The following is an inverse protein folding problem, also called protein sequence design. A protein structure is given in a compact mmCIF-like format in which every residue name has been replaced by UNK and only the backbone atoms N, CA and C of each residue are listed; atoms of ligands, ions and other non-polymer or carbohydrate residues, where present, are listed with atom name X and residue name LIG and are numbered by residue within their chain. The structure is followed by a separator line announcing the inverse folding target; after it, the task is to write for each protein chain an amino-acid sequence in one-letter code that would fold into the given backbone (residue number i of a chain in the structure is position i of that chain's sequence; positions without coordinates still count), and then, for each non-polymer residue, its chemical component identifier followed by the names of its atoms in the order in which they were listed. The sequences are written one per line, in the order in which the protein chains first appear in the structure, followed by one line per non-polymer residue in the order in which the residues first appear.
data_IF_616564177821
#
_entry.id   IF_616564177821
#
_cell.length_a   1.000
_cell.length_b   1.000
_cell.length_c   1.000
_cell.angle_alpha   90.00
_cell.angle_beta   90.00
_cell.angle_gamma   90.00
#
_symmetry.space_group_name_H-M   'P 1'
#
loop_
_entity.id
_entity.type
_entity.pdbx_description
1 polymer ?
#
# COMPACT_ATOMS: atom_id res chain seq x y z
N UNK A 1 -11.12 7.05 -1.69
CA UNK A 1 -10.76 8.75 -1.31
C UNK A 1 -10.04 8.89 -2.36
N UNK A 2 -9.01 8.53 -2.11
CA UNK A 2 -7.80 9.26 -2.71
C UNK A 2 -7.52 9.18 -4.12
N UNK A 3 -8.52 8.55 -4.80
CA UNK A 3 -8.77 8.54 -6.03
C UNK A 3 -9.41 9.80 -6.95
N UNK A 4 -9.43 10.47 -5.44
CA UNK A 4 -10.01 12.31 -6.37
C UNK A 4 -9.38 13.13 -6.33
N UNK A 5 -8.01 12.31 -5.80
CA UNK A 5 -6.83 13.26 -5.81
C UNK A 5 -5.64 13.22 -6.83
N UNK A 6 -5.83 11.69 -7.62
CA UNK A 6 -5.24 11.00 -8.44
C UNK A 6 -4.61 12.44 -9.79
N UNK A 7 -5.91 12.93 -10.25
CA UNK A 7 -5.42 14.21 -11.25
C UNK A 7 -4.39 15.34 -10.61
N UNK A 8 -4.60 15.72 -9.58
CA UNK A 8 -3.70 16.55 -8.72
C UNK A 8 -2.12 16.09 -8.82
N UNK A 9 -1.90 15.16 -8.08
CA UNK A 9 -0.77 14.11 -8.10
C UNK A 9 0.04 14.09 -9.51
N UNK A 10 -0.94 13.82 -10.24
CA UNK A 10 -0.56 13.72 -11.68
C UNK A 10 0.33 14.78 -12.07
N UNK A 11 -0.26 16.11 -12.23
CA UNK A 11 0.20 17.47 -12.27
C UNK A 11 1.45 17.73 -11.27
N UNK A 12 1.72 16.98 -10.61
CA UNK A 12 2.97 17.09 -9.74
C UNK A 12 4.04 16.23 -10.31
N UNK A 13 3.61 15.06 -10.77
CA UNK A 13 4.79 13.88 -10.59
C UNK A 13 5.06 13.83 -12.11
N UNK A 14 3.83 14.01 -12.98
CA UNK A 14 4.27 14.06 -14.59
C UNK A 14 5.55 14.74 -15.08
N UNK A 15 5.38 16.08 -14.84
CA UNK A 15 7.14 16.73 -14.84
C UNK A 15 8.49 16.05 -14.73
N UNK A 16 8.29 15.46 -13.53
CA UNK A 16 9.29 14.56 -13.08
C UNK A 16 9.74 13.20 -13.39
N UNK A 17 8.55 12.37 -14.02
CA UNK A 17 8.33 11.19 -14.05
C UNK A 17 9.16 11.30 -16.02
N UNK A 18 8.77 12.56 -16.66
CA UNK A 18 9.48 12.96 -17.96
C UNK A 18 10.83 12.82 -17.94
N UNK A 19 11.48 13.46 -16.84
CA UNK A 19 12.88 13.42 -16.71
C UNK A 19 13.77 12.08 -16.32
N UNK A 20 13.30 11.01 -16.09
CA UNK A 20 13.22 10.23 -15.71
C UNK A 20 13.60 9.01 -16.60
N UNK A 21 14.55 8.43 -17.56
CA UNK A 21 15.03 7.97 -18.04
C UNK A 21 15.27 6.25 -17.85
N UNK A 22 14.58 5.99 -16.74
CA UNK A 22 15.19 4.25 -16.77
C UNK A 22 13.99 3.05 -16.42
N UNK A 23 13.98 2.26 -16.70
CA UNK A 23 13.49 1.09 -16.55
C UNK A 23 12.40 1.41 -15.32
N UNK A 24 10.97 1.59 -15.38
CA UNK A 24 10.01 1.56 -14.53
C UNK A 24 10.47 0.16 -13.23
N UNK A 25 10.69 -0.91 -13.73
CA UNK A 25 10.66 -1.95 -13.10
C UNK A 25 12.06 -1.99 -11.75
N UNK A 26 13.04 -0.94 -12.82
CA UNK A 26 13.86 -0.83 -11.14
C UNK A 26 13.29 -0.22 -10.33
N UNK A 27 12.66 1.17 -10.44
CA UNK A 27 11.47 1.79 -9.47
C UNK A 27 10.93 0.75 -8.85
N UNK A 28 10.01 -0.42 -9.29
CA UNK A 28 9.64 -1.10 -8.45
C UNK A 28 10.13 -1.88 -7.52
N UNK A 29 11.44 -2.20 -7.93
CA UNK A 29 12.16 -2.82 -6.86
C UNK A 29 12.69 -1.94 -6.03
N UNK A 30 13.58 -0.76 -6.41
CA UNK A 30 14.11 -0.04 -5.32
C UNK A 30 13.05 0.78 -4.30
N UNK A 31 11.68 0.27 -4.37
CA UNK A 31 10.30 0.98 -3.56
C UNK A 31 10.16 -0.38 -2.44
N UNK A 32 10.61 -1.68 -3.18
CA UNK A 32 10.78 -2.77 -2.27
C UNK A 32 11.50 -2.63 -1.21
N UNK A 33 13.33 -2.66 -1.74
CA UNK A 33 14.07 -2.20 -0.67
C UNK A 33 13.66 -1.40 0.08
N UNK A 34 13.04 0.00 -0.47
CA UNK A 34 12.80 0.84 0.73
C UNK A 34 11.28 0.60 2.18
N UNK A 35 10.94 -0.25 1.55
CA UNK A 35 10.10 -0.52 2.47
C UNK A 35 10.30 -1.41 3.39
N UNK A 36 11.90 -2.73 2.53
CA UNK A 36 12.19 -3.59 3.93
C UNK A 36 13.02 -2.87 5.17
N UNK A 37 13.62 -1.14 4.28
CA UNK A 37 14.22 -0.48 5.38
C UNK A 37 13.38 0.23 6.43
N UNK A 38 12.27 0.15 5.72
CA UNK A 38 10.75 0.68 6.78
C UNK A 38 10.68 -0.20 7.86
N UNK A 39 10.31 -1.17 7.60
CA UNK A 39 10.15 -2.39 8.26
C UNK A 39 11.47 -2.94 9.29
N UNK A 40 12.58 -2.43 8.89
CA UNK A 40 13.76 -3.09 10.06
C UNK A 40 13.72 -1.79 10.75
N UNK A 41 13.20 -0.37 10.03
CA UNK A 41 13.58 0.53 11.07
C UNK A 41 12.24 0.36 12.14
N UNK A 42 10.90 -0.03 11.98
CA UNK A 42 9.92 -0.29 12.87
C UNK A 42 10.24 -1.37 14.03
N UNK A 43 11.10 -2.39 13.33
CA UNK A 43 11.57 -3.92 14.39
C UNK A 43 12.75 -3.57 15.51
N UNK A 44 13.52 -2.21 14.72
CA UNK A 44 14.72 -1.48 15.94
C UNK A 44 13.42 -0.84 16.74
N UNK A 45 12.34 -0.09 16.56
CA UNK A 45 11.78 0.67 17.48
C UNK A 45 11.30 1.89 17.25
N UNK A 46 12.08 2.42 15.59
CA UNK A 46 11.97 3.85 15.12
C UNK A 46 10.30 3.94 14.63
N UNK A 47 9.47 4.66 14.91
CA UNK A 47 8.41 4.80 14.33
C UNK A 47 8.62 5.97 13.09
N UNK A 48 9.56 6.94 13.38
CA UNK A 48 9.28 8.19 12.69
C UNK A 48 10.44 7.93 11.23
N UNK A 49 11.49 7.19 11.39
CA UNK A 49 11.94 6.53 10.39
C UNK A 49 11.30 5.46 9.66
N UNK A 50 10.58 4.88 10.22
CA UNK A 50 9.84 3.49 9.87
C UNK A 50 8.74 4.34 9.05
N UNK A 51 7.86 5.30 9.47
CA UNK A 51 6.69 6.26 8.46
C UNK A 51 7.44 6.89 7.41
N UNK A 52 8.69 7.65 7.35
CA UNK A 52 9.81 8.28 6.51
C UNK A 52 9.12 7.18 4.89
N UNK A 53 10.17 6.01 5.68
CA UNK A 53 10.75 5.02 4.66
C UNK A 53 9.08 4.33 4.01
N UNK A 54 8.40 4.57 4.60
CA UNK A 54 6.52 4.11 4.13
C UNK A 54 6.45 5.33 2.93
N UNK A 55 6.58 6.58 3.80
CA UNK A 55 5.83 7.43 2.37
C UNK A 55 7.38 7.70 1.07
N UNK A 56 8.63 7.31 1.71
CA UNK A 56 9.56 6.95 0.40
C UNK A 56 9.35 6.08 -0.54
N UNK A 57 8.97 4.67 0.01
CA UNK A 57 8.24 3.22 -0.93
C UNK A 57 6.92 4.22 -1.90
N UNK A 58 6.07 4.20 -1.31
CA UNK A 58 4.86 4.90 -1.62
C UNK A 58 4.84 5.99 -2.84
N UNK A 59 6.19 6.49 -2.49
CA UNK A 59 6.61 8.00 -3.71
C UNK A 59 6.76 7.21 -4.91
N UNK A 60 8.38 6.08 -4.71
CA UNK A 60 8.42 5.44 -5.79
C UNK A 60 7.55 4.65 -6.56
N UNK A 61 6.51 4.04 -5.63
CA UNK A 61 5.34 2.68 -6.63
C UNK A 61 4.78 4.19 -7.17
N UNK A 62 4.53 5.67 -6.77
CA UNK A 62 3.57 6.41 -7.75
C UNK A 62 4.68 7.52 -9.46
N UNK A 63 6.16 7.06 -8.94
CA UNK A 63 7.01 7.50 -10.11
C UNK A 63 6.64 6.21 -10.87
N UNK A 64 7.36 5.14 -10.58
CA UNK A 64 7.40 3.95 -11.22
C UNK A 64 6.04 3.69 -12.23
N UNK A 65 5.11 3.94 -12.22
CA UNK A 65 3.65 3.74 -12.57
C UNK A 65 3.37 5.01 -13.62
N UNK A 66 4.06 6.25 -13.35
CA UNK A 66 3.88 7.51 -14.22
C UNK A 66 5.19 7.68 -15.38
N UNK A 67 6.21 7.13 -15.00
CA UNK A 67 7.77 6.67 -15.51
C UNK A 67 7.16 5.66 -16.61
N UNK A 68 6.19 4.52 -16.33
CA UNK A 68 5.80 4.03 -17.44
C UNK A 68 4.44 4.22 -18.84
N UNK A 69 3.91 5.09 -17.82
CA UNK A 69 3.00 5.83 -19.13
C UNK A 69 3.31 7.07 -19.74
N UNK A 70 4.62 7.61 -19.34
CA UNK A 70 4.89 9.06 -19.70
C UNK A 70 5.44 8.57 -20.96
N UNK A 71 7.12 7.20 -20.80
CA UNK A 71 7.55 6.90 -21.61
C UNK A 71 7.21 6.06 -22.55
N UNK A 72 5.48 5.65 -22.45
CA UNK A 72 4.84 4.41 -22.97
C UNK A 72 5.98 2.76 -23.23
N UNK A 73 6.20 2.80 -21.83
CA UNK A 73 7.29 1.46 -21.51
C UNK A 73 6.14 0.71 -20.58
N UNK A 74 5.49 0.92 -20.97
CA UNK A 74 4.12 -0.01 -20.15
C UNK A 74 4.02 -2.20 -20.51
N UNK A 75 4.19 -2.37 -19.82
CA UNK A 75 4.25 -3.98 -19.67
C UNK A 75 3.31 -4.77 -18.96
N UNK A 76 2.93 -5.80 -19.63
CA UNK A 76 1.68 -6.76 -18.60
C UNK A 76 2.65 -7.40 -17.19
N UNK A 77 4.61 -7.52 -17.48
CA UNK A 77 5.11 -7.93 -16.57
C UNK A 77 5.56 -6.43 -15.68
N UNK A 78 4.83 -6.08 -16.32
CA UNK A 78 5.23 -4.67 -14.88
C UNK A 78 4.34 -4.38 -14.09
N UNK A 79 3.51 -4.40 -14.60
CA UNK A 79 2.09 -4.06 -14.07
C UNK A 79 1.52 -5.66 -13.05
N UNK A 80 1.99 -6.70 -13.02
CA UNK A 80 2.75 -8.25 -12.34
C UNK A 80 3.54 -7.59 -11.19
N UNK A 81 4.72 -7.45 -11.77
CA UNK A 81 5.75 -7.08 -10.52
C UNK A 81 5.17 -5.96 -9.88
N UNK A 82 4.79 -5.35 -9.98
CA UNK A 82 4.48 -3.80 -9.30
C UNK A 82 3.09 -4.45 -8.05
N UNK A 83 2.34 -5.12 -8.85
CA UNK A 83 1.09 -5.66 -8.30
C UNK A 83 1.75 -6.89 -7.17
N UNK A 84 3.05 -7.83 -7.34
CA UNK A 84 3.20 -8.57 -6.67
C UNK A 84 4.36 -8.00 -5.46
N UNK A 85 5.15 -6.66 -5.43
CA UNK A 85 5.68 -5.58 -5.36
C UNK A 85 5.41 -5.46 -3.74
N UNK A 86 4.02 -4.76 -3.98
CA UNK A 86 3.08 -4.31 -2.93
C UNK A 86 2.76 -4.84 -2.43
N UNK A 87 2.24 -6.21 -2.13
CA UNK A 87 1.89 -7.22 -1.12
C UNK A 87 2.79 -7.82 -0.13
N UNK A 88 4.18 -7.87 -0.72
CA UNK A 88 5.56 -8.33 -0.08
C UNK A 88 5.75 -7.23 0.50
N UNK A 89 5.57 -5.57 0.24
CA UNK A 89 5.94 -4.38 0.70
C UNK A 89 4.85 -4.24 2.15
N UNK A 90 3.32 -4.48 1.57
CA UNK A 90 2.52 -4.74 2.91
C UNK A 90 2.62 -5.30 3.91
N UNK A 91 3.10 -6.56 3.78
CA UNK A 91 3.01 -7.85 4.58
C UNK A 91 4.47 -7.35 5.51
N UNK A 92 5.76 -7.08 4.77
CA UNK A 92 7.04 -7.09 5.64
C UNK A 92 6.91 -5.28 6.40
N UNK A 93 6.00 -4.37 5.99
CA UNK A 93 6.15 -3.77 6.86
C UNK A 93 5.53 -3.27 8.15
N UNK A 94 4.04 -3.96 7.95
CA UNK A 94 3.34 -5.20 9.06
C UNK A 94 4.18 -5.76 10.19
N UNK A 95 5.12 -6.57 9.34
CA UNK A 95 5.49 -7.74 9.98
C UNK A 95 6.91 -7.19 10.94
N UNK A 96 7.28 -6.06 10.31
CA UNK A 96 8.42 -4.57 10.74
C UNK A 96 8.05 -4.04 11.99
N UNK A 97 5.93 -3.69 12.52
CA UNK A 97 5.57 -3.10 13.20
C UNK A 97 5.14 -4.20 14.39
N UNK A 98 4.86 -5.17 13.85
CA UNK A 98 4.67 -6.56 15.01
C UNK A 98 6.25 -6.89 16.01
N UNK A 99 7.31 -7.13 15.48
CA UNK A 99 8.43 -7.35 15.87
C UNK A 99 8.83 -6.10 16.74
N UNK A 100 8.31 -4.56 16.47
CA UNK A 100 8.71 -3.69 17.11
C UNK A 100 8.15 -3.80 18.27
N UNK A 101 6.74 -3.89 18.48
CA UNK A 101 6.58 -4.14 19.83
C UNK A 101 5.27 -3.41 19.59
N UNK A 102 4.82 -2.58 18.48
CA UNK A 102 3.92 -1.40 18.33
C UNK A 102 2.24 -2.15 18.03
N UNK A 103 2.47 -3.49 18.20
CA UNK A 103 1.12 -3.89 17.92
C UNK A 103 1.06 -5.38 18.67
N UNK A 104 0.05 -6.13 19.25
CA UNK A 104 0.19 -7.48 19.85
C UNK A 104 0.24 -8.23 18.31
N UNK A 105 0.66 -9.15 18.21
CA UNK A 105 0.62 -9.98 16.94
C UNK A 105 -0.26 -10.34 16.70
N UNK A 106 -1.27 -10.67 17.23
CA UNK A 106 -2.82 -11.21 16.54
C UNK A 106 -3.62 -9.95 15.64
N UNK A 107 -3.30 -8.94 16.38
CA UNK A 107 -3.97 -8.01 15.71
C UNK A 107 -2.93 -7.60 14.07
N UNK A 108 -1.81 -7.53 13.96
CA UNK A 108 -0.90 -7.71 13.07
C UNK A 108 -1.02 -8.74 12.27
N UNK A 109 -1.35 -9.98 12.47
CA UNK A 109 -2.01 -11.21 11.43
C UNK A 109 -3.12 -10.70 10.85
N UNK A 110 -3.87 -9.91 11.60
CA UNK A 110 -5.15 -9.69 11.33
C UNK A 110 -5.05 -8.86 10.28
N UNK A 111 -4.73 -8.07 10.51
CA UNK A 111 -4.16 -6.46 9.33
C UNK A 111 -3.59 -6.97 8.42
N UNK A 112 -2.66 -8.09 7.94
CA UNK A 112 -2.07 -8.59 7.00
C UNK A 112 -2.60 -9.58 6.35
N UNK A 113 -3.61 -10.29 7.35
CA UNK A 113 -4.42 -11.03 6.09
C UNK A 113 -6.29 -9.96 5.81
N UNK A 114 -6.08 -9.10 6.59
CA UNK A 114 -7.22 -8.01 5.72
C UNK A 114 -6.90 -7.26 4.46
N UNK A 115 -5.52 -6.78 4.64
CA UNK A 115 -4.79 -6.36 3.48
C UNK A 115 -4.45 -7.37 2.12
N UNK A 116 -4.21 -8.70 2.68
CA UNK A 116 -3.39 -9.40 1.43
C UNK A 116 -5.15 -9.99 0.65
N UNK A 117 -6.64 -9.98 1.98
CA UNK A 117 -7.74 -10.50 1.18
C UNK A 117 -8.48 -9.25 0.31
N UNK A 118 -8.55 -8.03 0.61
CA UNK A 118 -8.22 -6.55 -0.21
C UNK A 118 -8.23 -7.07 -1.57
N UNK A 119 -6.87 -7.06 -1.36
CA UNK A 119 -6.09 -7.34 -2.91
C UNK A 119 -6.41 -8.86 -3.98
N UNK A 120 -6.51 -9.47 -2.70
CA UNK A 120 -7.18 -11.20 -3.67
C UNK A 120 -8.44 -11.42 -4.13
N UNK A 121 -9.65 -10.70 -3.39
CA UNK A 121 -11.28 -10.43 -3.59
C UNK A 121 -10.85 -9.31 -5.01
N UNK A 122 -10.48 -8.38 -5.18
CA UNK A 122 -10.46 -7.60 -6.48
C UNK A 122 -9.63 -8.71 -7.45
N UNK A 123 -8.59 -8.82 -7.00
CA UNK A 123 -7.99 -9.80 -8.41
C UNK A 123 -8.65 -10.85 -8.86
N UNK A 124 -9.55 -11.47 -8.04
CA UNK A 124 -10.43 -13.03 -8.26
C UNK A 124 -11.55 -11.89 -8.93
N UNK A 125 -11.98 -11.17 -8.77
CA UNK A 125 -13.28 -10.40 -9.07
C UNK A 125 -12.97 -9.96 -10.62
N UNK A 126 -11.92 -9.17 -11.16
CA UNK A 126 -11.28 -9.03 -12.52
C UNK A 126 -11.34 -10.47 -13.17
N UNK A 127 -10.98 -11.36 -12.46
CA UNK A 127 -10.49 -12.73 -13.29
C UNK A 127 -11.96 -13.58 -14.32
N UNK A 128 -12.77 -12.92 -13.33
CA UNK A 128 -14.09 -13.24 -13.71
C UNK A 128 -14.54 -12.12 -14.73
N UNK A 129 -13.94 -10.91 -15.16
CA UNK A 129 -14.80 -10.17 -16.01
C UNK A 129 -15.44 -9.09 -15.23
N UNK A 130 -15.38 -9.01 -13.82
CA UNK A 130 -16.05 -7.52 -13.20
C UNK A 130 -15.09 -7.07 -12.83
N UNK A 131 -15.50 -5.57 -13.46
CA UNK A 131 -14.44 -4.48 -12.84
C UNK A 131 -14.63 -4.49 -11.28
N UNK A 132 -13.31 -4.36 -10.00
CA UNK A 132 -13.72 -4.22 -8.70
C UNK A 132 -13.09 -3.29 -8.02
N UNK A 133 -13.33 -1.99 -8.65
CA UNK A 133 -12.48 -0.77 -8.06
C UNK A 133 -13.50 0.15 -6.54
N UNK A 134 -13.92 -0.78 -6.02
CA UNK A 134 -14.83 -0.87 -4.91
C UNK A 134 -14.44 -0.89 -3.73
N UNK A 135 -14.54 -0.08 -2.48
CA UNK A 135 -14.37 -0.24 -1.72
C UNK A 135 -13.33 1.25 -0.82
N UNK A 136 -13.30 1.05 0.62
CA UNK A 136 -12.94 2.56 1.12
C UNK A 136 -10.91 2.29 1.79
N UNK A 137 -10.88 1.03 1.77
CA UNK A 137 -9.69 0.79 1.77
C UNK A 137 -8.37 0.24 1.35
N UNK A 138 -8.21 0.55 -0.04
CA UNK A 138 -7.68 0.62 -1.14
C UNK A 138 -6.12 0.65 -0.18
N UNK A 139 -4.82 0.10 -1.47
CA UNK A 139 -3.38 0.52 -0.85
C UNK A 139 -3.45 1.53 -0.44
N UNK A 140 -3.51 2.74 -1.16
CA UNK A 140 -3.30 3.64 -0.53
C UNK A 140 -3.65 4.39 0.75
N UNK A 141 -5.12 4.06 0.91
CA UNK A 141 -5.83 4.59 2.08
C UNK A 141 -4.91 3.78 3.55
N UNK A 142 -4.29 2.28 3.27
CA UNK A 142 -3.44 1.83 4.15
C UNK A 142 -2.25 2.34 4.31
N UNK A 143 -1.87 2.79 3.50
CA UNK A 143 -0.19 3.55 3.70
C UNK A 143 -0.21 4.41 4.52
N UNK A 144 -1.63 5.30 3.74
CA UNK A 144 -1.82 6.49 4.50
C UNK A 144 -2.32 6.25 6.11
N UNK A 145 -2.59 5.22 6.75
CA UNK A 145 -3.14 5.28 7.59
C UNK A 145 -1.81 4.83 8.61
N UNK A 146 -1.36 3.99 8.27
CA UNK A 146 0.39 3.73 8.53
C UNK A 146 1.13 4.75 8.86
N UNK A 147 1.39 5.24 8.11
CA UNK A 147 2.19 6.54 7.83
C UNK A 147 1.68 7.84 8.61
N UNK A 148 0.06 8.02 9.16
CA UNK A 148 -0.06 8.86 10.20
C UNK A 148 -0.30 8.06 11.52
N UNK A 149 -0.71 6.64 11.62
CA UNK A 149 0.03 6.16 13.10
C UNK A 149 1.77 6.25 13.21
N UNK A 150 2.51 6.19 12.36
CA UNK A 150 4.01 6.14 12.58
C UNK A 150 4.11 7.52 13.29
N UNK A 151 3.81 8.93 12.18
CA UNK A 151 4.21 10.27 12.55
C UNK A 151 3.62 10.53 13.79
N UNK A 152 2.09 10.31 13.85
CA UNK A 152 1.91 10.69 15.80
C UNK A 152 1.87 9.72 16.45
N UNK A 153 2.06 8.68 16.45
CA UNK A 153 3.09 7.76 17.37
C UNK A 153 4.29 7.96 17.69
N UNK A 154 5.18 8.56 17.03
CA UNK A 154 6.75 9.05 17.08
C UNK A 154 6.45 10.38 18.29
N UNK A 155 5.59 11.30 17.56
CA UNK A 155 4.87 12.41 18.43
C UNK A 155 4.79 12.64 19.68
N UNK A 156 3.45 12.18 20.02
CA UNK A 156 2.45 11.54 20.98
C UNK A 156 2.64 10.22 21.48
N UNK A 157 2.22 9.13 21.30
CA UNK A 157 2.67 7.81 22.27
C UNK A 157 2.44 6.63 20.70
N UNK A 158 3.16 6.10 21.12
CA UNK A 158 3.58 4.71 20.13
C UNK A 158 2.28 3.55 20.21
N UNK A 159 1.09 3.44 20.99
CA UNK A 159 -0.14 3.47 21.00
C UNK A 159 -1.03 3.62 19.87
N UNK A 160 -0.72 4.91 19.62
CA UNK A 160 -1.16 5.32 17.88
C UNK A 160 -1.30 4.60 16.94
N UNK A 161 0.17 3.81 16.75
CA UNK A 161 0.37 2.89 15.75
C UNK A 161 -0.56 1.94 16.28
N UNK A 162 -0.75 1.13 17.26
CA UNK A 162 -1.41 0.37 17.25
C UNK A 162 -3.48 0.37 17.20
N UNK A 163 -3.28 1.61 17.37
CA UNK A 163 -5.03 2.08 16.46
C UNK A 163 -5.02 2.28 15.03
N UNK A 164 -4.30 2.68 14.84
CA UNK A 164 -3.78 2.75 13.16
C UNK A 164 -3.91 1.04 12.56
N UNK A 165 -3.34 0.33 12.88
CA UNK A 165 -3.75 -1.24 12.55
C UNK A 165 -4.44 -1.59 12.84
N UNK A 166 -5.80 -1.35 13.76
CA UNK A 166 -6.74 -2.19 14.10
C UNK A 166 -8.10 -0.94 13.44
N UNK A 167 -7.53 0.26 13.29
CA UNK A 167 -8.30 0.55 12.22
C UNK A 167 -8.64 0.23 10.81
N UNK A 168 -6.76 -0.23 10.35
CA UNK A 168 -6.43 -1.12 9.00
C UNK A 168 -7.39 -2.47 8.83
N UNK A 169 -7.56 -3.12 9.91
CA UNK A 169 -8.70 -4.65 10.10
C UNK A 169 -9.86 -3.98 9.97
N UNK A 170 -10.03 -3.13 10.92
CA UNK A 170 -11.43 -3.10 10.14
C UNK A 170 -12.26 -2.61 9.11
N UNK A 171 -11.47 -1.61 8.59
CA UNK A 171 -11.26 -0.98 7.10
C UNK A 171 -11.32 -1.85 6.27
N UNK A 172 -10.36 -2.78 6.30
CA UNK A 172 -10.08 -4.06 5.46
C UNK A 172 -10.82 -4.82 5.38
N UNK A 173 -11.75 -5.17 6.32
CA UNK A 173 -12.42 -6.30 6.13
C UNK A 173 -13.60 -5.32 5.93
N UNK A 174 -14.22 -4.82 6.20
CA UNK A 174 -15.30 -4.10 5.45
C UNK A 174 -15.07 -3.92 4.27
N UNK A 175 -14.03 -3.33 3.50
CA UNK A 175 -13.68 -3.21 1.85
C UNK A 175 -13.94 -4.60 1.16
N UNK A 176 -13.90 -5.69 2.09
CA UNK A 176 -13.48 -7.17 1.60
C UNK A 176 -14.94 -7.59 1.39
N UNK A 177 -16.34 -7.11 2.27
CA UNK A 177 -17.06 -7.51 1.77
C UNK A 177 -18.32 -6.86 0.79
N UNK A 178 -17.16 -5.25 0.87
CA UNK A 178 -17.75 -4.33 -0.20
C UNK A 178 -17.73 -4.83 -1.50
N UNK A 179 -16.37 -5.71 -1.75
CA UNK A 179 -16.37 -6.48 -2.96
C UNK A 179 -17.06 -7.12 -3.45
N UNK A 180 -16.93 -8.03 -2.26
CA UNK A 180 -17.94 -9.81 -2.67
C UNK A 180 -19.03 -9.21 -2.50
N UNK A 181 -19.55 -8.35 -2.08
CA UNK A 181 -20.94 -7.82 -2.28
C UNK A 181 -21.43 -7.01 -3.67
N UNK A 182 -20.62 -6.27 -3.87
CA UNK A 182 -20.91 -5.85 -5.75
C UNK A 182 -20.46 -7.24 -6.49
N UNK A 183 -19.26 -8.05 -6.27
CA UNK A 183 -19.11 -9.12 -7.11
C UNK A 183 -20.19 -10.14 -7.51
N UNK A 184 -20.87 -10.27 -6.02
CA UNK A 184 -22.13 -11.21 -6.49
C UNK A 184 -23.40 -10.48 -6.96
N UNK A 185 -23.73 -8.99 -7.08
CA UNK A 185 -24.29 -7.98 -7.40
C UNK A 185 -23.81 -8.53 -9.15
N UNK A 186 -22.93 -8.61 -8.75
CA UNK A 186 -22.46 -7.99 -10.64
C UNK A 186 -22.78 -8.89 -11.43
N UNK A 187 -22.77 -10.74 -10.41
CA UNK A 187 -22.86 -11.79 -11.03
C UNK A 187 -24.51 -12.22 -11.54
N UNK A 188 -25.53 -11.35 -10.91
CA UNK A 188 -26.94 -11.83 -11.44
C UNK A 188 -27.61 -11.07 -12.28
#
# INVERSE_FOLDING_TARGET
MLNRLRPSIKKFIDPLAKIININPNYLTVLGLLIALLSAYMFAMGNLLWGGLFIALSGFLDIIDGAVARNNNTTTKFGGFLDSTTDRFSDAIIIIGIIYGGFVNWIFGILALHASLSVSYVRARAEVEGIPCGVGIAERAERMVILMAGAFLGALFSPKIMSAAIILIIVLGYFTVLQRVYHTWKSMK
#
